data_IF_898465652445
#
_entry.id   IF_898465652445
#
_cell.length_a   1.000
_cell.length_b   1.000
_cell.length_c   1.000
_cell.angle_alpha   90.00
_cell.angle_beta   90.00
_cell.angle_gamma   90.00
#
_symmetry.space_group_name_H-M   'P 1'
#
loop_
_entity.id
_entity.type
_entity.pdbx_description
1 polymer ?
#
# COMPACT_ATOMS: atom_id res chain seq x y z
N UNK A 1 1.49 20.41 15.85
CA UNK A 1 1.35 19.93 14.10
C UNK A 1 2.97 19.66 13.82
N UNK A 2 3.18 18.45 13.70
CA UNK A 2 4.83 17.75 13.63
C UNK A 2 4.72 17.85 11.79
N UNK A 3 5.84 18.03 11.62
CA UNK A 3 6.68 17.54 9.97
C UNK A 3 5.56 16.21 10.43
N UNK A 4 5.04 15.99 8.71
CA UNK A 4 4.07 14.82 9.52
C UNK A 4 5.11 13.45 8.75
N UNK A 5 4.53 12.45 10.03
CA UNK A 5 5.81 11.39 9.55
C UNK A 5 5.47 11.00 8.28
N UNK A 6 6.71 10.56 7.37
CA UNK A 6 6.86 10.13 6.44
C UNK A 6 6.05 8.89 5.83
N UNK A 7 5.31 8.39 5.03
CA UNK A 7 4.78 7.66 4.64
C UNK A 7 4.51 7.05 3.61
N UNK A 8 4.58 5.97 3.29
CA UNK A 8 4.71 5.15 1.82
C UNK A 8 3.69 4.67 1.66
N UNK A 9 2.70 4.05 0.29
CA UNK A 9 1.75 3.35 -0.16
C UNK A 9 2.52 2.46 -1.39
N UNK A 10 1.90 1.63 -1.46
CA UNK A 10 1.85 0.41 -2.60
C UNK A 10 0.89 0.85 -3.09
N UNK A 11 0.93 1.04 -4.47
CA UNK A 11 -0.47 1.19 -5.10
C UNK A 11 -0.17 0.17 -6.54
N UNK A 12 -1.13 -0.90 -6.56
CA UNK A 12 -0.86 -1.45 -7.64
C UNK A 12 -2.29 -2.27 -8.03
N UNK A 13 -2.46 -3.10 -9.51
CA UNK A 13 -3.80 -3.66 -10.11
C UNK A 13 -3.17 -5.30 -9.41
N UNK A 14 -4.58 -6.13 -9.11
CA UNK A 14 -5.04 -6.99 -9.10
C UNK A 14 -5.90 -7.70 -10.63
N UNK A 15 -5.02 -7.54 -11.67
CA UNK A 15 -5.57 -8.09 -12.97
C UNK A 15 -6.43 -8.87 -12.61
N UNK A 16 -7.40 -8.88 -13.21
CA UNK A 16 -8.71 -9.48 -14.01
C UNK A 16 -8.75 -9.94 -14.91
N UNK A 17 -8.31 -10.94 -15.57
CA UNK A 17 -8.63 -11.02 -16.84
C UNK A 17 -9.57 -12.09 -17.12
N UNK A 18 -10.89 -12.19 -18.25
CA UNK A 18 -10.83 -11.29 -19.09
C UNK A 18 -11.35 -9.81 -18.58
N UNK A 19 -11.95 -9.86 -17.42
CA UNK A 19 -13.08 -8.81 -17.19
C UNK A 19 -11.73 -7.57 -16.05
N UNK A 20 -10.89 -6.98 -17.32
CA UNK A 20 -10.15 -6.16 -16.84
C UNK A 20 -10.83 -4.58 -16.20
N UNK A 21 -12.38 -4.22 -16.34
CA UNK A 21 -13.07 -3.72 -15.98
C UNK A 21 -13.30 -3.31 -14.31
N UNK A 22 -13.31 -4.61 -14.11
CA UNK A 22 -13.56 -5.39 -12.78
C UNK A 22 -11.99 -5.61 -11.99
N UNK A 23 -10.80 -5.02 -12.37
CA UNK A 23 -10.00 -5.15 -11.85
C UNK A 23 -9.75 -4.59 -10.12
N UNK A 24 -9.52 -4.98 -9.58
CA UNK A 24 -9.80 -4.63 -7.94
C UNK A 24 -8.42 -3.54 -7.73
N UNK A 25 -8.22 -2.51 -7.24
CA UNK A 25 -6.97 -1.61 -7.21
C UNK A 25 -6.46 -2.69 -5.54
N UNK A 26 -5.21 -2.53 -5.23
CA UNK A 26 -4.26 -2.87 -4.01
C UNK A 26 -3.74 -2.14 -3.78
N UNK A 27 -3.83 -0.92 -2.48
CA UNK A 27 -3.15 -0.14 -1.67
C UNK A 27 -2.87 -1.08 0.03
N UNK A 28 -1.35 -1.04 -0.13
CA UNK A 28 -0.56 -1.39 0.79
C UNK A 28 0.33 -0.25 1.64
N UNK A 29 0.20 0.13 3.01
CA UNK A 29 1.23 0.86 4.03
C UNK A 29 2.30 -0.21 3.73
N UNK A 30 3.55 0.40 3.41
CA UNK A 30 5.06 0.12 3.59
C UNK A 30 5.72 0.85 4.54
N UNK A 31 6.95 0.07 5.09
CA UNK A 31 7.81 0.68 5.51
C UNK A 31 9.12 -0.17 5.17
N UNK A 32 10.23 0.91 5.24
CA UNK A 32 11.98 0.04 4.85
C UNK A 32 11.94 -0.70 6.15
N UNK A 33 12.34 -1.35 6.00
CA UNK A 33 13.35 -2.46 7.24
C UNK A 33 14.91 -1.89 7.20
N UNK A 34 15.07 -1.89 6.26
CA UNK A 34 16.36 -1.09 5.92
C UNK A 34 16.56 -0.49 4.51
N UNK A 35 17.56 0.04 4.38
CA UNK A 35 18.13 0.40 3.05
C UNK A 35 17.41 -0.24 1.52
N UNK A 36 17.62 -1.12 1.76
CA UNK A 36 17.06 -2.28 1.06
C UNK A 36 16.04 -2.93 0.66
N UNK A 37 15.24 -2.96 1.96
CA UNK A 37 14.83 -3.93 2.03
C UNK A 37 12.93 -3.73 2.39
N UNK A 38 11.77 -3.57 1.71
CA UNK A 38 10.61 -3.81 1.87
C UNK A 38 9.86 -4.43 2.10
N UNK A 39 8.67 -5.25 2.55
CA UNK A 39 8.10 -5.85 3.46
C UNK A 39 6.40 -5.24 3.00
N UNK A 40 5.71 -6.01 1.83
CA UNK A 40 4.36 -5.45 1.92
C UNK A 40 3.62 -6.47 2.74
N UNK A 41 3.02 -6.30 4.18
CA UNK A 41 1.85 -7.20 4.64
C UNK A 41 0.85 -6.86 4.72
N UNK A 42 0.33 -7.66 4.19
CA UNK A 42 -1.48 -7.95 3.85
C UNK A 42 -2.37 -7.35 4.99
N UNK A 43 -2.49 -5.87 4.70
CA UNK A 43 -3.99 -5.96 5.31
C UNK A 43 -5.35 -5.65 4.62
N UNK A 44 -6.24 -6.02 5.11
CA UNK A 44 -7.94 -6.12 5.02
C UNK A 44 -8.14 -4.51 4.40
N UNK A 45 -7.48 -3.87 5.99
CA UNK A 45 -8.04 -2.71 6.18
C UNK A 45 -6.84 -2.02 6.79
N UNK A 46 -7.17 -0.19 6.37
CA UNK A 46 -5.66 0.47 6.97
C UNK A 46 -6.50 2.03 6.72
N UNK A 47 -6.14 2.66 7.69
CA UNK A 47 -6.37 4.16 7.72
C UNK A 47 -5.19 5.18 7.80
N UNK A 48 -5.57 6.07 6.85
CA UNK A 48 -4.71 7.59 6.62
C UNK A 48 -4.18 8.31 7.82
N UNK A 49 -5.42 8.05 9.27
CA UNK A 49 -4.65 8.73 10.32
C UNK A 49 -4.20 7.22 11.31
N UNK A 50 -3.72 6.45 10.72
CA UNK A 50 -2.85 5.49 11.68
C UNK A 50 -1.60 5.61 11.17
N UNK A 51 -0.96 7.15 10.48
CA UNK A 51 0.52 7.11 10.25
C UNK A 51 0.93 9.00 10.37
#
# INVERSE_FOLDING_TARGET
>A
KYPGNIFYIYMGDRWNYPNLLNAPYVWLPFTFNSDINVTLQWQDKCSLNDY
#
